data_IF_104617742945
#
_entry.id   IF_104617742945
#
_cell.length_a   1.000
_cell.length_b   1.000
_cell.length_c   1.000
_cell.angle_alpha   90.00
_cell.angle_beta   90.00
_cell.angle_gamma   90.00
#
_symmetry.space_group_name_H-M   'P 1'
#
loop_
_entity.id
_entity.type
_entity.pdbx_description
1 polymer ?
#
# COMPACT_ATOMS: atom_id res chain seq x y z
N UNK A 1 -15.91 10.43 -2.31
CA UNK A 1 -15.16 10.56 -0.76
C UNK A 1 -14.47 11.58 -1.24
N UNK A 2 -14.30 12.41 0.38
CA UNK A 2 -14.26 13.35 0.45
C UNK A 2 -12.72 13.82 0.64
N UNK A 3 -12.35 14.98 -0.13
CA UNK A 3 -10.41 14.81 0.07
C UNK A 3 -9.63 14.76 1.56
N UNK A 4 -10.70 15.32 2.79
CA UNK A 4 -10.01 15.16 4.21
C UNK A 4 -10.48 13.92 4.12
N UNK A 5 -11.17 12.57 3.74
CA UNK A 5 -11.07 11.04 4.31
C UNK A 5 -9.53 10.66 3.15
N UNK A 6 -9.41 10.71 2.32
CA UNK A 6 -8.19 10.66 1.54
C UNK A 6 -7.23 10.81 1.86
N UNK A 7 -6.70 12.39 2.56
CA UNK A 7 -5.73 13.00 3.11
C UNK A 7 -5.72 12.06 4.45
N UNK A 8 -6.42 11.73 5.31
CA UNK A 8 -6.46 10.56 6.32
C UNK A 8 -5.93 9.26 6.29
N UNK A 9 -6.70 8.63 5.41
CA UNK A 9 -5.99 7.26 5.07
C UNK A 9 -4.29 7.43 4.86
N UNK A 10 -3.86 8.56 3.42
CA UNK A 10 -2.69 8.46 3.52
C UNK A 10 -1.56 8.63 4.45
N UNK A 11 -2.15 9.46 5.47
CA UNK A 11 -1.80 9.51 6.60
C UNK A 11 -0.95 8.18 7.47
N UNK A 12 -2.43 7.58 7.42
CA UNK A 12 -2.70 6.41 8.44
C UNK A 12 -1.73 5.01 7.65
N UNK A 13 -1.31 5.65 6.23
CA UNK A 13 -0.71 4.70 5.36
C UNK A 13 1.80 4.30 5.96
N UNK A 14 1.02 5.96 5.94
CA UNK A 14 2.66 6.98 5.99
C UNK A 14 2.93 6.33 7.41
N UNK A 15 2.13 6.65 8.22
CA UNK A 15 2.36 6.37 10.09
C UNK A 15 2.90 4.82 10.17
N UNK A 16 1.93 3.95 9.15
CA UNK A 16 2.40 2.70 9.43
C UNK A 16 4.11 2.27 8.89
N UNK A 17 4.03 2.80 8.01
CA UNK A 17 5.72 2.64 6.99
C UNK A 17 6.67 2.65 7.93
N UNK A 18 6.46 4.15 9.00
CA UNK A 18 7.46 4.71 9.64
C UNK A 18 7.70 3.83 11.07
N UNK A 19 6.41 3.08 11.79
CA UNK A 19 6.34 2.05 12.40
C UNK A 19 6.99 0.62 12.19
N UNK A 20 7.25 0.10 10.96
CA UNK A 20 7.60 -0.96 10.32
C UNK A 20 8.99 -0.42 10.26
N UNK A 21 9.21 0.71 9.75
CA UNK A 21 10.86 1.20 9.69
C UNK A 21 11.27 1.42 11.14
N UNK A 22 10.72 1.51 12.17
CA UNK A 22 10.90 2.00 13.40
C UNK A 22 11.29 0.54 14.35
N UNK A 23 10.19 -0.39 14.23
CA UNK A 23 10.31 -2.13 14.75
C UNK A 23 11.14 -3.09 13.79
N UNK A 24 11.72 -2.48 12.74
CA UNK A 24 12.91 -3.26 12.13
C UNK A 24 14.24 -2.93 13.02
N UNK A 25 14.51 -1.88 13.30
CA UNK A 25 15.48 -1.41 14.25
C UNK A 25 16.00 -1.48 15.72
N UNK A 26 14.43 -2.17 16.07
CA UNK A 26 14.40 -2.75 17.52
C UNK A 26 14.31 -4.02 17.47
N UNK A 27 14.71 -4.95 16.40
CA UNK A 27 14.68 -6.43 16.52
C UNK A 27 16.02 -6.97 17.19
N UNK A 28 15.14 -7.97 18.01
CA UNK A 28 16.74 -8.31 19.04
C UNK A 28 16.85 -9.31 17.94
N UNK A 29 18.80 -9.54 18.44
CA UNK A 29 19.17 -11.05 17.92
C UNK A 29 18.70 -12.63 18.46
N UNK A 30 18.58 -13.31 17.98
CA UNK A 30 18.35 -14.70 18.28
C UNK A 30 19.18 -15.61 17.49
N UNK A 31 20.64 -14.79 17.09
CA UNK A 31 21.00 -15.51 16.36
C UNK A 31 21.61 -16.05 15.13
N UNK A 32 22.76 -16.20 14.28
CA UNK A 32 22.92 -15.75 13.15
C UNK A 32 21.76 -16.74 12.44
N UNK A 33 21.21 -17.82 11.86
CA UNK A 33 20.50 -18.59 11.49
C UNK A 33 19.31 -17.97 11.49
N UNK A 34 18.80 -17.58 13.02
CA UNK A 34 17.21 -16.62 12.67
C UNK A 34 17.33 -15.74 12.21
N UNK A 35 17.92 -14.80 12.52
CA UNK A 35 18.69 -13.60 12.06
C UNK A 35 18.57 -13.12 10.91
N UNK A 36 19.24 -14.04 9.94
CA UNK A 36 19.31 -14.21 8.26
C UNK A 36 17.90 -14.77 8.10
N UNK A 37 16.93 -15.36 8.58
CA UNK A 37 15.75 -15.51 7.68
C UNK A 37 14.48 -14.51 8.54
N UNK A 38 15.10 -13.91 9.54
CA UNK A 38 13.78 -12.62 10.04
C UNK A 38 14.41 -11.27 8.95
N UNK A 39 15.35 -11.34 8.24
CA UNK A 39 16.36 -9.81 7.82
C UNK A 39 15.53 -10.59 6.31
N UNK A 40 15.10 -11.71 5.43
CA UNK A 40 14.50 -11.88 4.38
C UNK A 40 13.94 -11.78 4.47
N UNK A 41 12.53 -11.67 5.90
CA UNK A 41 11.40 -11.91 6.11
C UNK A 41 10.83 -10.56 5.86
N UNK A 42 11.39 -9.47 6.61
CA UNK A 42 11.65 -8.22 6.56
C UNK A 42 11.66 -7.55 5.47
N UNK A 43 12.40 -7.78 4.54
CA UNK A 43 12.95 -7.38 3.11
C UNK A 43 11.65 -7.58 2.62
N UNK A 44 11.37 -9.12 2.46
CA UNK A 44 10.30 -9.88 1.77
C UNK A 44 8.77 -8.84 1.89
N UNK A 45 8.40 -8.46 3.30
CA UNK A 45 7.82 -7.39 3.63
C UNK A 45 7.69 -6.02 2.64
N UNK A 46 8.69 -5.22 3.12
CA UNK A 46 9.36 -4.21 2.40
C UNK A 46 8.46 -4.25 1.03
N UNK A 47 9.11 -4.77 0.16
CA UNK A 47 9.30 -5.33 -1.06
C UNK A 47 7.86 -5.31 -1.41
N UNK A 48 6.90 -6.23 -0.69
CA UNK A 48 5.26 -6.87 -0.67
C UNK A 48 5.23 -5.48 -0.97
N UNK A 49 5.04 -4.33 0.07
CA UNK A 49 4.40 -2.78 0.02
C UNK A 49 4.22 -2.54 -1.50
N UNK A 50 5.50 -2.15 -1.48
CA UNK A 50 6.05 -1.70 -2.78
C UNK A 50 5.42 -2.20 -4.36
N UNK A 51 5.51 -4.01 -4.24
CA UNK A 51 4.91 -4.30 -5.36
C UNK A 51 3.13 -4.22 -5.27
N UNK A 52 2.51 -4.07 -4.42
CA UNK A 52 1.23 -3.73 -4.14
C UNK A 52 1.00 -2.58 -4.56
N UNK A 53 1.47 -1.58 -4.22
CA UNK A 53 1.33 -0.26 -4.89
C UNK A 53 2.07 -0.28 -5.93
N UNK A 54 2.76 -0.46 -6.97
CA UNK A 54 3.28 -0.38 -8.12
C UNK A 54 2.08 -1.10 -9.18
N UNK A 55 1.70 -2.30 -8.44
CA UNK A 55 0.72 -3.43 -9.18
C UNK A 55 -0.89 -2.45 -9.49
N UNK A 56 -1.27 -2.06 -8.20
CA UNK A 56 -2.24 -1.55 -7.81
C UNK A 56 -2.46 -0.25 -8.36
N UNK A 57 -1.71 0.68 -8.94
CA UNK A 57 -1.98 2.17 -9.77
C UNK A 57 -1.05 1.96 -11.18
N UNK A 58 -0.33 0.56 -11.56
CA UNK A 58 1.11 1.06 -12.43
C UNK A 58 0.12 0.07 -13.72
N UNK A 59 0.12 -1.48 -13.19
CA UNK A 59 0.29 -2.83 -13.67
C UNK A 59 -1.03 -3.15 -14.01
N UNK A 60 -2.30 -3.14 -13.10
CA UNK A 60 -3.50 -3.47 -13.22
C UNK A 60 -4.34 -2.51 -14.14
N UNK A 61 -5.54 -3.08 -14.61
CA UNK A 61 -6.52 -2.23 -15.37
C UNK A 61 -7.49 -2.33 -14.38
N UNK A 62 -7.45 -3.40 -13.00
CA UNK A 62 -8.96 -3.58 -12.23
C UNK A 62 -8.89 -2.36 -11.84
N UNK A 63 -8.45 -1.18 -11.77
CA UNK A 63 -8.97 -0.15 -10.56
C UNK A 63 -8.52 1.16 -11.23
N UNK A 64 -8.04 1.37 -12.43
CA UNK A 64 -7.77 2.30 -13.23
C UNK A 64 -7.74 1.88 -14.93
N UNK A 65 -8.60 2.55 -15.89
CA UNK A 65 -8.93 1.54 -17.60
C UNK A 65 -7.88 2.00 -17.70
N UNK A 66 -7.22 1.09 -18.89
CA UNK A 66 -6.41 1.20 -19.79
C UNK A 66 -5.54 2.72 -20.42
N UNK A 67 -7.14 3.27 -20.91
CA UNK A 67 -6.54 4.87 -20.99
C UNK A 67 -5.71 5.88 -19.93
N UNK A 68 -5.81 5.30 -18.94
CA UNK A 68 -5.43 6.07 -17.39
C UNK A 68 -4.37 5.79 -17.12
N UNK A 69 -3.23 4.55 -17.78
CA UNK A 69 -2.15 4.18 -17.81
C UNK A 69 -0.97 5.28 -18.61
N UNK A 70 -1.96 6.01 -20.03
CA UNK A 70 -0.45 6.47 -20.93
C UNK A 70 -0.55 7.95 -20.29
N UNK A 71 0.01 8.26 -19.05
CA UNK A 71 0.33 9.26 -18.63
C UNK A 71 -0.23 10.62 -18.81
N UNK A 72 -1.41 10.84 -19.13
CA UNK A 72 -2.11 12.35 -19.87
C UNK A 72 -3.51 12.45 -19.01
N UNK A 73 -4.15 11.56 -18.30
CA UNK A 73 -5.03 11.79 -17.73
C UNK A 73 -5.08 11.51 -16.15
N UNK A 74 -5.61 12.37 -15.19
CA UNK A 74 -5.92 12.68 -13.78
C UNK A 74 -6.56 11.04 -13.80
N UNK A 75 -5.73 9.97 -12.50
CA UNK A 75 -6.52 9.22 -12.56
C UNK A 75 -7.67 8.95 -11.24
N UNK A 76 -8.63 9.39 -12.33
CA UNK A 76 -9.76 9.45 -11.30
C UNK A 76 -10.55 7.98 -10.92
N UNK A 77 -10.49 7.67 -9.80
CA UNK A 77 -10.90 5.93 -9.86
C UNK A 77 -13.30 6.77 -9.56
N UNK A 78 -13.81 6.49 -10.28
CA UNK A 78 -15.17 6.74 -10.33
C UNK A 78 -15.71 5.89 -9.45
N UNK A 79 -15.88 6.03 -8.09
CA UNK A 79 -17.16 5.14 -7.00
C UNK A 79 -18.15 5.71 -7.03
N UNK A 80 -18.88 4.27 -7.80
CA UNK A 80 -20.43 4.42 -7.69
C UNK A 80 -20.92 4.53 -6.08
N UNK A 81 -22.31 5.58 -6.20
CA UNK A 81 -22.33 5.50 -4.21
C UNK A 81 -23.16 3.83 -4.39
N UNK A 82 -22.25 3.32 -2.46
CA UNK A 82 -23.04 2.30 -2.32
C UNK A 82 -24.38 2.20 -2.56
N UNK A 83 -25.33 1.36 -3.16
CA UNK A 83 -26.71 1.43 -2.83
C UNK A 83 -27.39 0.55 -1.49
N UNK A 84 -27.14 1.45 -0.82
CA UNK A 84 -28.22 1.78 0.60
C UNK A 84 -29.29 1.21 0.30
N UNK A 85 -29.35 -0.35 0.03
CA UNK A 85 -30.92 -0.73 -0.17
C UNK A 85 -31.35 -0.58 0.94
N UNK A 86 -32.15 -0.16 1.94
CA UNK A 86 -32.88 -0.07 2.75
C UNK A 86 -34.13 -0.54 2.67
N UNK A 87 -34.44 -1.78 2.26
CA UNK A 87 -36.07 -2.28 2.36
C UNK A 87 -36.04 -3.27 3.69
#
# INVERSE_FOLDING_TARGET
>A
MSRGAMNRAGKMVLDRYDDFNRARTQLPSWGDEVDKKVQQFVEGTASGVIATAVWSFFETTRYFSRESQDGKGAKRVTLSPAKHNIE
#
